data_IF_072256007662
#
_entry.id   IF_072256007662
#
_cell.length_a   1.000
_cell.length_b   1.000
_cell.length_c   1.000
_cell.angle_alpha   90.00
_cell.angle_beta   90.00
_cell.angle_gamma   90.00
#
_symmetry.space_group_name_H-M   'P 1'
#
loop_
_entity.id
_entity.type
_entity.pdbx_description
1 polymer ?
#
# COMPACT_ATOMS: atom_id res chain seq x y z
N UNK A 1 28.88 -15.94 51.11
CA UNK A 1 28.19 -17.81 50.79
C UNK A 1 26.69 -17.36 50.77
N UNK A 2 25.97 -17.62 50.19
CA UNK A 2 25.73 -17.32 48.46
C UNK A 2 24.94 -16.32 47.95
N UNK A 3 25.03 -15.50 46.98
CA UNK A 3 24.23 -14.58 46.22
C UNK A 3 23.50 -15.56 45.76
N UNK A 4 22.21 -15.42 46.04
CA UNK A 4 20.80 -15.93 45.18
C UNK A 4 21.25 -15.51 44.26
N UNK A 5 21.04 -16.31 42.98
CA UNK A 5 21.35 -15.44 41.50
C UNK A 5 19.66 -15.11 40.80
N UNK A 6 19.75 -13.72 40.71
CA UNK A 6 18.53 -13.39 40.08
C UNK A 6 18.40 -14.04 38.47
N UNK A 7 17.76 -15.17 38.73
CA UNK A 7 17.45 -15.67 37.23
C UNK A 7 16.60 -14.30 36.73
N UNK A 8 17.12 -13.82 36.06
CA UNK A 8 16.82 -13.20 34.43
C UNK A 8 16.34 -13.82 33.48
N UNK A 9 15.30 -14.87 33.94
CA UNK A 9 14.57 -15.65 33.09
C UNK A 9 13.76 -14.78 31.76
N UNK A 10 14.82 -14.15 30.89
CA UNK A 10 13.66 -13.52 29.75
C UNK A 10 13.20 -14.69 29.09
N UNK A 11 11.88 -14.25 28.52
CA UNK A 11 10.67 -14.64 27.97
C UNK A 11 11.36 -15.34 26.69
N UNK A 12 11.38 -16.45 26.57
CA UNK A 12 11.78 -16.37 25.22
C UNK A 12 10.86 -15.44 23.88
N UNK A 13 11.62 -15.22 22.59
CA UNK A 13 10.42 -15.19 21.48
C UNK A 13 9.57 -16.42 20.54
N UNK A 14 9.31 -15.65 20.12
CA UNK A 14 8.81 -17.08 19.01
C UNK A 14 9.26 -17.90 17.89
N UNK A 15 10.30 -16.81 17.76
CA UNK A 15 11.44 -17.68 16.92
C UNK A 15 12.57 -19.02 17.82
N UNK A 16 12.24 -19.16 19.13
CA UNK A 16 13.01 -19.93 19.52
C UNK A 16 12.27 -21.27 19.10
N UNK A 17 10.95 -21.54 18.17
CA UNK A 17 10.64 -22.48 17.69
C UNK A 17 10.99 -23.16 16.31
N UNK A 18 12.41 -22.32 15.89
CA UNK A 18 13.13 -22.57 14.71
C UNK A 18 13.62 -24.30 14.54
N UNK A 19 13.97 -25.07 15.33
CA UNK A 19 14.91 -26.04 15.41
C UNK A 19 14.45 -27.26 14.52
N UNK A 20 13.37 -27.39 13.75
CA UNK A 20 13.29 -28.33 12.81
C UNK A 20 12.11 -27.74 11.89
N UNK A 21 11.09 -27.66 12.13
CA UNK A 21 9.71 -27.77 11.82
C UNK A 21 8.83 -26.28 10.77
N UNK A 22 9.54 -25.12 11.04
CA UNK A 22 9.03 -24.57 10.11
C UNK A 22 9.44 -24.65 9.06
N UNK A 23 8.26 -23.59 8.19
CA UNK A 23 8.95 -23.40 6.59
C UNK A 23 9.61 -21.76 6.72
N UNK A 24 10.63 -21.38 5.98
CA UNK A 24 11.42 -20.79 6.29
C UNK A 24 11.93 -19.72 4.69
N UNK A 25 11.36 -18.54 4.29
CA UNK A 25 11.79 -17.85 3.22
C UNK A 25 12.70 -17.01 3.86
N UNK A 26 13.87 -16.90 3.16
CA UNK A 26 15.14 -15.73 3.73
C UNK A 26 14.99 -15.30 2.41
N UNK A 27 15.92 -13.84 3.08
CA UNK A 27 16.31 -12.60 1.72
C UNK A 27 15.50 -11.60 1.57
N UNK A 28 15.13 -10.95 0.75
CA UNK A 28 14.59 -9.83 0.05
C UNK A 28 13.16 -10.36 -0.12
N UNK A 29 12.36 -11.63 -0.20
CA UNK A 29 11.36 -12.10 -0.80
C UNK A 29 10.49 -12.14 0.76
N UNK A 30 11.25 -12.02 2.17
CA UNK A 30 10.70 -12.59 3.08
C UNK A 30 9.54 -11.53 4.04
N UNK A 31 9.89 -10.22 4.34
CA UNK A 31 9.16 -9.28 3.99
C UNK A 31 8.08 -9.20 3.23
N UNK A 32 7.80 -8.98 1.93
CA UNK A 32 6.91 -9.31 0.83
C UNK A 32 6.19 -10.68 1.00
N UNK A 33 6.80 -11.67 1.81
CA UNK A 33 5.62 -12.96 1.58
C UNK A 33 4.86 -12.94 2.87
N UNK A 34 5.54 -12.57 3.84
CA UNK A 34 4.95 -12.45 5.33
C UNK A 34 3.89 -11.26 4.84
N UNK A 35 3.99 -9.58 4.31
CA UNK A 35 2.58 -9.03 3.78
C UNK A 35 1.62 -10.25 3.00
N UNK A 36 2.27 -10.77 1.44
CA UNK A 36 1.00 -11.85 0.58
C UNK A 36 0.59 -12.65 1.90
N UNK A 37 0.97 -13.54 2.81
CA UNK A 37 0.42 -14.17 3.55
C UNK A 37 -0.52 -13.81 4.45
N UNK A 38 -0.29 -12.73 5.28
CA UNK A 38 -0.86 -11.82 5.94
C UNK A 38 -2.64 -11.61 5.06
N UNK A 39 -2.17 -10.73 4.06
CA UNK A 39 -3.24 -10.49 2.71
C UNK A 39 -4.56 -11.92 2.27
N UNK A 40 -3.54 -12.92 2.08
CA UNK A 40 -4.25 -14.10 1.95
C UNK A 40 -5.55 -14.47 3.49
N UNK A 41 -4.71 -14.43 4.48
CA UNK A 41 -5.27 -15.15 5.82
C UNK A 41 -6.64 -14.11 6.02
N UNK A 42 -6.53 -12.86 5.40
CA UNK A 42 -7.58 -11.91 5.46
C UNK A 42 -8.88 -12.63 5.04
N UNK A 43 -8.24 -12.71 3.55
CA UNK A 43 -9.39 -13.02 2.34
C UNK A 43 -10.22 -14.45 2.77
N UNK A 44 -9.38 -15.06 3.69
CA UNK A 44 -9.78 -16.83 3.55
C UNK A 44 -10.70 -16.53 4.95
N UNK A 45 -10.52 -15.74 5.88
CA UNK A 45 -11.19 -15.37 7.03
C UNK A 45 -12.46 -14.90 7.11
N UNK A 46 -12.64 -14.22 5.83
CA UNK A 46 -13.83 -13.48 6.11
C UNK A 46 -14.65 -14.19 5.88
N UNK A 47 -14.79 -15.75 5.61
CA UNK A 47 -15.81 -16.71 5.48
C UNK A 47 -16.04 -17.48 6.62
N UNK A 48 -14.76 -17.12 7.74
CA UNK A 48 -15.40 -18.65 9.05
C UNK A 48 -15.84 -17.53 9.60
N UNK A 49 -17.07 -18.56 10.15
CA UNK A 49 -18.08 -18.15 11.22
C UNK A 49 -17.22 -17.76 12.70
N UNK A 50 -16.11 -18.37 12.50
CA UNK A 50 -15.82 -18.81 14.43
C UNK A 50 -14.29 -19.13 14.36
N UNK A 51 -13.29 -18.62 15.32
CA UNK A 51 -12.17 -18.82 15.41
C UNK A 51 -11.39 -17.62 16.70
N UNK A 52 -10.11 -17.61 16.87
CA UNK A 52 -9.53 -17.18 17.42
C UNK A 52 -7.98 -16.85 16.75
N UNK A 53 -7.81 -15.52 16.78
CA UNK A 53 -6.48 -14.55 15.82
C UNK A 53 -5.93 -14.13 16.95
N UNK A 54 -4.33 -14.34 17.20
CA UNK A 54 -3.62 -13.84 18.55
C UNK A 54 -2.08 -12.96 17.68
N UNK A 55 -2.19 -11.79 17.20
CA UNK A 55 -1.12 -10.90 16.64
C UNK A 55 -0.57 -10.18 17.55
N UNK A 56 0.72 -9.95 17.14
CA UNK A 56 1.95 -8.99 17.71
C UNK A 56 2.78 -8.30 16.78
N UNK A 57 3.34 -7.03 16.72
CA UNK A 57 2.56 -6.06 16.91
C UNK A 57 1.29 -5.33 16.60
N UNK A 58 2.15 -5.27 15.33
CA UNK A 58 0.92 -5.24 13.86
C UNK A 58 1.02 -6.24 12.77
N UNK A 59 0.07 -6.37 12.35
CA UNK A 59 -1.22 -5.73 11.51
C UNK A 59 -2.29 -6.20 12.40
N UNK A 60 -3.28 -5.48 12.65
CA UNK A 60 -4.80 -5.46 13.02
C UNK A 60 -5.87 -6.05 11.89
N UNK A 61 -6.14 -7.01 11.82
CA UNK A 61 -7.32 -7.11 10.92
C UNK A 61 -8.66 -6.66 11.42
N UNK A 62 -8.24 -5.33 11.09
CA UNK A 62 -9.83 -4.81 11.55
C UNK A 62 -10.90 -5.35 11.18
N UNK A 63 -11.43 -6.20 10.24
CA UNK A 63 -12.85 -6.07 9.44
C UNK A 63 -13.03 -8.04 10.06
N UNK A 64 -12.40 -8.54 10.34
CA UNK A 64 -12.74 -9.79 11.24
C UNK A 64 -13.89 -9.50 12.33
N UNK A 65 -14.27 -9.03 12.40
CA UNK A 65 -15.46 -8.93 13.57
C UNK A 65 -16.06 -10.37 14.30
N UNK A 66 -16.16 -11.02 13.61
CA UNK A 66 -16.62 -12.51 13.58
C UNK A 66 -16.01 -13.40 14.36
N UNK A 67 -14.47 -12.84 14.56
CA UNK A 67 -13.37 -14.15 14.98
C UNK A 67 -13.38 -13.21 16.75
N UNK A 68 -12.59 -13.85 17.28
CA UNK A 68 -12.07 -13.24 19.02
C UNK A 68 -10.45 -13.10 18.40
N UNK A 69 -10.29 -11.95 18.94
CA UNK A 69 -8.92 -11.42 18.85
C UNK A 69 -8.39 -10.70 19.98
N UNK A 70 -7.01 -11.27 19.59
CA UNK A 70 -6.04 -11.23 20.61
C UNK A 70 -4.51 -10.22 20.35
N UNK A 71 -4.36 -8.96 20.57
CA UNK A 71 -3.65 -8.31 19.85
C UNK A 71 -2.62 -7.91 21.41
N UNK A 72 -1.20 -8.01 21.03
CA UNK A 72 -0.25 -7.22 21.86
C UNK A 72 0.05 -6.00 21.04
N UNK A 73 0.17 -5.20 21.73
CA UNK A 73 0.60 -3.82 20.94
C UNK A 73 1.66 -2.92 22.37
N UNK A 74 2.38 -2.44 21.24
CA UNK A 74 3.37 -1.07 22.66
C UNK A 74 2.53 -0.43 23.13
N UNK A 75 3.43 0.03 24.30
CA UNK A 75 2.44 0.51 25.68
C UNK A 75 2.63 2.19 24.78
N UNK A 76 1.66 2.73 25.28
CA UNK A 76 1.51 4.03 24.68
C UNK A 76 0.92 4.22 23.60
N UNK A 77 0.68 3.03 22.42
CA UNK A 77 0.05 3.27 21.10
C UNK A 77 -1.75 2.36 20.78
N UNK A 78 -2.08 2.05 22.51
CA UNK A 78 -3.63 1.41 22.61
C UNK A 78 -4.81 2.69 22.80
N UNK A 79 -4.27 3.80 23.26
CA UNK A 79 -5.56 4.71 23.61
C UNK A 79 -5.15 5.41 22.45
N UNK A 80 -3.93 5.51 21.23
CA UNK A 80 -3.91 6.29 19.77
C UNK A 80 -4.83 5.57 19.03
N UNK A 81 -4.86 4.09 18.94
CA UNK A 81 -5.16 3.04 18.04
C UNK A 81 -7.19 3.05 18.58
N UNK A 82 -7.61 3.67 19.47
CA UNK A 82 -9.43 3.62 19.83
C UNK A 82 -9.36 1.85 20.18
N UNK A 83 -8.45 1.23 20.41
CA UNK A 83 -9.10 0.07 21.02
C UNK A 83 -9.13 -0.04 22.49
N UNK A 84 -10.25 -0.98 22.89
CA UNK A 84 -10.80 -0.89 24.26
C UNK A 84 -9.71 -0.66 25.29
N UNK A 85 -9.47 -0.41 26.16
CA UNK A 85 -8.54 -0.60 27.51
C UNK A 85 -9.21 -1.69 28.16
N UNK A 86 -8.64 -2.36 28.49
CA UNK A 86 -8.95 -4.06 29.08
C UNK A 86 -8.76 -3.68 30.56
N UNK A 87 -9.84 -2.74 30.97
CA UNK A 87 -10.04 -3.21 31.89
C UNK A 87 -10.65 -4.46 32.93
N UNK A 88 -9.81 -4.78 33.79
CA UNK A 88 -10.13 -6.67 34.22
C UNK A 88 -10.84 -6.55 35.36
N UNK A 89 -12.33 -5.92 35.36
CA UNK A 89 -13.33 -5.62 36.09
C UNK A 89 -14.77 -5.18 35.80
N UNK A 90 -15.04 -4.82 34.19
CA UNK A 90 -16.02 -4.67 33.89
C UNK A 90 -16.71 -6.08 32.83
N UNK A 91 -18.29 -6.04 32.56
CA UNK A 91 -18.68 -6.97 31.93
C UNK A 91 -18.33 -7.47 30.66
N UNK A 92 -18.25 -8.85 30.45
CA UNK A 92 -17.60 -9.12 29.14
C UNK A 92 -18.11 -8.72 27.88
N UNK A 93 -17.98 -8.25 26.78
CA UNK A 93 -18.58 -7.53 25.57
C UNK A 93 -17.49 -8.68 24.55
N UNK A 94 -18.41 -9.96 23.60
CA UNK A 94 -17.06 -10.83 23.26
C UNK A 94 -17.21 -10.24 21.04
N UNK A 95 -17.60 -8.89 21.26
CA UNK A 95 -17.42 -8.38 20.21
C UNK A 95 -16.32 -7.62 20.07
N UNK A 96 -15.32 -7.39 21.18
CA UNK A 96 -14.09 -6.24 21.09
C UNK A 96 -12.61 -7.38 21.30
N UNK A 97 -11.24 -6.61 20.37
CA UNK A 97 -10.61 -7.33 20.49
C UNK A 97 -9.73 -7.16 21.90
N UNK A 98 -9.09 -8.02 22.04
CA UNK A 98 -8.49 -8.02 23.57
C UNK A 98 -7.55 -7.71 23.30
N UNK A 99 -7.12 -6.52 24.32
CA UNK A 99 -5.55 -5.61 24.07
C UNK A 99 -4.53 -6.02 24.34
N UNK A 100 -3.70 -6.32 24.61
CA UNK A 100 -2.53 -7.06 25.74
C UNK A 100 -1.21 -5.47 25.54
N UNK A 101 -1.08 -4.95 26.73
CA UNK A 101 0.48 -3.85 26.44
C UNK A 101 1.69 -4.99 26.34
N UNK A 102 2.48 -4.52 25.42
CA UNK A 102 4.36 -5.18 25.04
C UNK A 102 5.09 -3.39 26.18
N UNK A 103 5.75 -4.00 27.06
CA UNK A 103 7.03 -3.30 26.94
C UNK A 103 8.18 -3.75 26.51
N UNK A 104 8.39 -2.32 26.44
CA UNK A 104 9.62 -1.51 26.03
C UNK A 104 10.50 -2.92 26.32
N UNK A 105 11.29 -3.89 25.25
CA UNK A 105 12.02 -5.00 25.76
C UNK A 105 11.85 -6.34 25.80
N UNK A 106 10.42 -6.34 25.23
CA UNK A 106 9.42 -7.69 25.18
C UNK A 106 10.20 -8.25 23.66
N UNK A 107 10.78 -9.52 23.87
CA UNK A 107 10.67 -10.22 22.30
C UNK A 107 9.65 -9.86 21.45
N UNK A 108 8.60 -10.77 21.65
CA UNK A 108 7.37 -10.07 20.25
C UNK A 108 7.75 -8.76 20.16
N UNK A 109 8.00 -8.00 20.72
CA UNK A 109 7.80 -6.40 19.72
C UNK A 109 8.79 -6.75 18.58
N UNK A 110 9.73 -7.09 18.65
CA UNK A 110 11.05 -7.45 17.12
C UNK A 110 10.51 -8.81 16.38
N UNK A 111 9.35 -9.60 16.88
CA UNK A 111 8.74 -10.75 16.28
C UNK A 111 7.81 -10.61 15.57
N UNK A 112 7.02 -9.90 14.34
CA UNK A 112 5.80 -9.93 14.20
C UNK A 112 5.35 -11.11 13.65
N UNK A 113 4.16 -11.32 14.30
CA UNK A 113 3.35 -12.85 14.09
C UNK A 113 2.13 -12.46 14.02
N UNK A 114 1.31 -13.70 13.50
CA UNK A 114 0.14 -13.55 13.17
C UNK A 114 -0.14 -15.27 13.47
N UNK A 115 -0.85 -15.52 14.67
CA UNK A 115 -1.62 -17.02 14.72
C UNK A 115 -3.20 -16.99 14.58
N UNK A 116 -3.42 -17.93 13.73
CA UNK A 116 -5.16 -18.22 13.21
C UNK A 116 -5.05 -19.50 13.80
N UNK A 117 -6.24 -19.71 14.76
CA UNK A 117 -6.97 -20.62 14.84
C UNK A 117 -8.85 -20.80 14.74
N UNK A 118 -9.21 -21.78 13.81
CA UNK A 118 -10.41 -21.73 13.47
C UNK A 118 -10.90 -23.23 13.67
N UNK A 119 -12.32 -23.38 12.89
CA UNK A 119 -12.93 -24.73 12.78
C UNK A 119 -12.70 -24.92 11.43
N UNK A 120 -12.12 -24.17 10.65
CA UNK A 120 -11.58 -24.85 8.91
C UNK A 120 -10.27 -24.52 8.98
N UNK A 121 -9.15 -23.39 9.25
CA UNK A 121 -8.03 -23.75 9.09
C UNK A 121 -7.29 -23.28 10.54
N UNK A 122 -6.01 -23.89 10.66
CA UNK A 122 -4.79 -23.02 11.53
C UNK A 122 -3.45 -22.63 11.12
N UNK A 123 -3.05 -21.77 11.16
CA UNK A 123 -2.02 -21.04 10.93
C UNK A 123 -0.90 -20.61 11.85
N UNK A 124 0.12 -20.06 11.02
CA UNK A 124 1.21 -19.44 12.14
C UNK A 124 2.05 -19.20 10.57
N UNK A 125 2.17 -17.67 11.25
CA UNK A 125 3.46 -16.73 10.44
C UNK A 125 3.98 -16.02 11.48
N UNK A 126 5.00 -16.04 11.61
CA UNK A 126 6.44 -14.81 11.94
C UNK A 126 7.47 -14.51 11.34
N UNK A 127 7.19 -13.26 11.31
CA UNK A 127 8.82 -12.41 11.10
C UNK A 127 9.72 -12.23 11.90
N UNK A 128 10.81 -12.60 11.26
CA UNK A 128 11.86 -12.90 12.52
C UNK A 128 13.10 -11.83 12.19
N UNK A 129 13.25 -10.84 12.71
CA UNK A 129 14.89 -10.14 12.34
C UNK A 129 15.96 -10.89 12.40
N UNK A 130 16.56 -10.96 11.52
CA UNK A 130 17.97 -11.59 11.18
C UNK A 130 19.13 -11.26 10.94
N UNK A 131 20.60 -11.29 11.35
CA UNK A 131 21.79 -10.70 10.98
C UNK A 131 22.03 -9.53 10.06
N UNK A 132 21.21 -10.00 8.67
CA UNK A 132 21.76 -9.47 7.29
C UNK A 132 20.36 -9.00 6.60
N UNK A 133 19.44 -10.10 6.71
CA UNK A 133 18.15 -10.31 5.87
C UNK A 133 16.67 -10.68 6.60
N UNK A 134 15.76 -10.23 7.12
CA UNK A 134 14.78 -10.77 7.53
C UNK A 134 14.27 -11.78 7.29
N UNK A 135 13.86 -12.96 8.42
CA UNK A 135 13.03 -14.28 7.94
C UNK A 135 11.65 -14.24 8.24
N UNK A 136 10.80 -14.86 6.94
CA UNK A 136 9.66 -14.94 6.93
C UNK A 136 9.18 -16.51 7.81
N UNK A 137 8.87 -16.80 8.34
CA UNK A 137 8.27 -18.26 9.50
C UNK A 137 6.92 -18.45 9.25
N UNK A 138 6.47 -19.59 8.55
CA UNK A 138 5.36 -20.18 8.40
C UNK A 138 5.31 -21.73 8.70
N UNK A 139 4.28 -22.24 9.43
CA UNK A 139 3.44 -23.34 9.35
C UNK A 139 2.15 -23.48 10.00
N UNK A 140 1.64 -24.87 9.65
CA UNK A 140 0.46 -25.27 9.53
C UNK A 140 0.19 -26.21 10.32
N UNK A 141 1.43 -26.72 10.81
CA UNK A 141 1.64 -28.29 11.65
C UNK A 141 0.86 -28.35 13.15
N UNK A 142 0.46 -28.94 13.28
CA UNK A 142 -0.37 -29.28 14.75
C UNK A 142 0.30 -28.58 15.59
N UNK A 143 1.40 -29.45 15.59
CA UNK A 143 2.67 -29.33 16.85
C UNK A 143 3.38 -28.14 17.13
N UNK A 144 3.70 -27.30 16.01
CA UNK A 144 4.49 -26.23 16.00
C UNK A 144 3.49 -24.90 16.14
N UNK A 145 2.02 -25.19 15.44
CA UNK A 145 0.92 -24.11 16.36
C UNK A 145 0.70 -24.80 17.78
N UNK A 146 0.88 -25.78 18.31
CA UNK A 146 0.62 -25.93 19.65
C UNK A 146 1.39 -25.69 20.90
N UNK A 147 3.00 -25.34 20.36
CA UNK A 147 3.75 -25.08 20.89
C UNK A 147 3.76 -23.14 21.35
N UNK A 148 3.54 -22.87 19.99
CA UNK A 148 3.35 -21.54 19.73
C UNK A 148 2.37 -21.27 21.22
N UNK A 149 0.99 -21.71 21.06
CA UNK A 149 -0.08 -21.71 21.97
C UNK A 149 0.54 -21.25 23.22
N UNK A 150 1.23 -22.63 23.61
CA UNK A 150 1.87 -23.17 25.10
C UNK A 150 2.86 -21.98 25.20
N UNK A 151 3.29 -20.94 24.24
CA UNK A 151 4.43 -19.90 24.64
C UNK A 151 3.70 -18.61 25.13
N UNK A 152 2.97 -18.08 23.74
CA UNK A 152 2.39 -17.32 24.11
C UNK A 152 1.04 -17.50 25.43
N UNK A 153 0.37 -18.41 26.07
CA UNK A 153 -0.26 -18.66 27.08
C UNK A 153 0.88 -18.87 28.11
N UNK A 154 2.00 -18.91 28.29
CA UNK A 154 3.14 -18.63 29.30
C UNK A 154 3.76 -17.06 29.44
N UNK A 155 3.66 -16.74 27.96
CA UNK A 155 3.90 -15.10 28.19
C UNK A 155 2.87 -14.14 28.55
N UNK A 156 1.75 -14.65 28.25
CA UNK A 156 0.29 -13.78 29.14
C UNK A 156 0.94 -14.52 30.52
N UNK A 157 0.80 -15.58 30.97
CA UNK A 157 0.75 -15.73 32.32
C UNK A 157 1.71 -15.33 33.59
N UNK A 158 2.76 -14.76 32.90
CA UNK A 158 3.73 -14.01 33.49
C UNK A 158 3.70 -12.58 33.33
N UNK A 159 3.01 -11.85 32.51
CA UNK A 159 2.73 -10.42 31.77
C UNK A 159 1.54 -10.27 32.65
N UNK A 160 0.30 -10.44 32.24
CA UNK A 160 -1.22 -10.57 32.53
C UNK A 160 -1.79 -11.67 33.11
N UNK A 161 -1.53 -12.31 34.39
CA UNK A 161 -1.83 -13.28 35.23
C UNK A 161 -3.47 -13.02 35.60
N UNK A 162 -3.99 -11.65 35.20
CA UNK A 162 -5.37 -11.44 35.77
C UNK A 162 -6.07 -12.36 34.05
N UNK A 163 -5.87 -12.06 33.12
CA UNK A 163 -6.32 -12.44 31.73
C UNK A 163 -5.81 -13.71 31.30
N UNK A 164 -4.88 -14.35 32.14
CA UNK A 164 -4.48 -15.97 31.56
C UNK A 164 -5.72 -16.90 31.71
N UNK A 165 -6.92 -16.74 32.51
CA UNK A 165 -7.62 -17.91 32.47
C UNK A 165 -8.57 -17.43 31.30
N UNK A 166 -8.88 -16.24 30.52
CA UNK A 166 -9.83 -15.66 29.83
C UNK A 166 -8.96 -16.65 27.94
N UNK A 167 -7.43 -16.31 28.13
CA UNK A 167 -6.88 -16.58 27.25
C UNK A 167 -6.84 -18.27 27.03
N UNK A 168 -6.45 -18.80 27.92
CA UNK A 168 -6.58 -20.44 28.26
C UNK A 168 -8.11 -20.96 27.65
N UNK A 169 -8.90 -20.03 27.90
CA UNK A 169 -10.86 -20.94 27.52
C UNK A 169 -11.06 -20.68 26.31
N UNK A 170 -10.44 -19.32 25.94
CA UNK A 170 -10.22 -19.26 24.35
C UNK A 170 -9.00 -19.87 23.14
N UNK A 171 -8.14 -20.47 23.88
CA UNK A 171 -7.49 -21.52 22.89
C UNK A 171 -8.08 -22.83 23.50
N UNK A 172 -8.59 -23.34 24.44
CA UNK A 172 -9.11 -24.51 24.64
C UNK A 172 -10.05 -24.64 23.42
N UNK A 173 -11.05 -23.13 23.19
CA UNK A 173 -12.82 -23.46 22.10
C UNK A 173 -12.04 -23.75 21.10
N UNK A 174 -10.86 -23.58 20.66
CA UNK A 174 -9.92 -23.55 19.05
C UNK A 174 -9.01 -24.25 19.18
N UNK A 175 -8.61 -25.26 19.22
CA UNK A 175 -7.34 -26.19 19.24
C UNK A 175 -6.71 -26.24 17.38
N UNK A 176 -5.16 -26.46 17.56
CA UNK A 176 -4.86 -26.30 16.27
C UNK A 176 -5.39 -27.64 15.57
N UNK A 177 -5.98 -27.86 14.16
CA UNK A 177 -6.08 -28.02 13.44
C UNK A 177 -5.44 -28.70 12.59
N UNK A 178 -4.96 -30.15 12.08
CA UNK A 178 -4.61 -31.16 11.44
C UNK A 178 -5.23 -30.41 9.82
N UNK A 179 -4.79 -29.72 9.07
CA UNK A 179 -5.16 -29.39 7.50
C UNK A 179 -4.96 -29.84 6.83
N UNK A 180 -5.52 -30.34 6.11
CA UNK A 180 -5.35 -31.49 4.82
C UNK A 180 -5.05 -30.27 3.76
N UNK A 181 -3.84 -30.40 2.87
CA UNK A 181 -3.45 -29.77 1.56
C UNK A 181 -4.70 -29.10 1.21
N UNK A 182 -5.39 -29.86 0.29
CA UNK A 182 -6.89 -28.98 -0.45
C UNK A 182 -7.11 -27.95 0.52
N UNK A 183 -7.49 -27.91 1.61
CA UNK A 183 -7.78 -26.42 2.03
C UNK A 183 -6.81 -25.22 2.14
N UNK A 184 -5.20 -25.72 1.92
CA UNK A 184 -4.78 -24.25 2.06
C UNK A 184 -4.74 -24.35 0.32
N UNK A 185 -5.20 -24.85 -0.64
CA UNK A 185 -4.88 -24.79 -2.60
C UNK A 185 -5.32 -23.30 -2.56
N UNK A 186 -6.69 -22.74 -2.13
CA UNK A 186 -7.22 -21.30 -2.49
C UNK A 186 -6.00 -20.18 -1.76
N UNK A 187 -5.54 -20.57 -0.26
CA UNK A 187 -4.65 -19.65 -0.01
C UNK A 187 -3.69 -19.62 -0.15
N UNK A 188 -2.72 -20.67 -0.98
CA UNK A 188 -1.35 -21.07 -1.87
C UNK A 188 -1.87 -19.71 -3.15
N UNK A 189 -2.73 -20.21 -3.77
CA UNK A 189 -2.79 -19.47 -5.24
C UNK A 189 -3.42 -18.24 -4.91
N UNK A 190 -3.74 -17.68 -3.67
CA UNK A 190 -3.65 -16.31 -3.28
C UNK A 190 -2.25 -15.57 -3.47
N UNK A 191 -1.70 -16.07 -2.52
CA UNK A 191 -0.32 -15.73 -2.38
C UNK A 191 0.53 -16.00 -3.39
N UNK A 192 0.37 -17.06 -4.61
CA UNK A 192 1.25 -16.89 -5.53
C UNK A 192 0.69 -16.21 -6.57
N UNK A 193 -0.69 -15.51 -6.68
CA UNK A 193 -1.21 -14.07 -7.31
C UNK A 193 -0.55 -13.23 -6.47
N UNK A 194 -0.88 -13.12 -5.35
CA UNK A 194 -0.04 -12.02 -5.39
C UNK A 194 1.93 -11.77 -4.90
N UNK A 195 2.18 -13.07 -5.15
CA UNK A 195 3.49 -13.25 -5.68
C UNK A 195 4.33 -12.27 -6.46
N UNK A 196 3.79 -12.65 -7.80
CA UNK A 196 4.57 -12.01 -8.92
C UNK A 196 4.57 -10.63 -8.93
N UNK A 197 4.02 -10.01 -7.94
CA UNK A 197 4.36 -8.95 -7.48
C UNK A 197 5.34 -8.27 -6.94
N UNK A 198 5.82 -9.38 -5.99
CA UNK A 198 6.73 -9.59 -5.31
C UNK A 198 8.51 -10.18 -5.33
N UNK A 199 8.54 -11.20 -6.60
CA UNK A 199 9.71 -11.59 -6.90
C UNK A 199 10.17 -11.23 -8.30
N UNK A 200 9.48 -10.47 -8.78
CA UNK A 200 10.39 -10.02 -9.76
C UNK A 200 11.47 -8.78 -10.20
N UNK A 201 11.45 -8.67 -8.65
CA UNK A 201 12.66 -7.63 -8.38
C UNK A 201 14.18 -8.45 -8.33
N UNK A 202 13.68 -9.60 -8.78
CA UNK A 202 15.56 -10.83 -7.97
C UNK A 202 15.65 -12.25 -9.18
N UNK A 203 15.23 -11.48 -10.49
CA UNK A 203 15.91 -12.66 -11.37
C UNK A 203 17.45 -12.01 -12.20
N UNK A 204 17.94 -12.72 -11.52
CA UNK A 204 19.52 -12.04 -12.60
C UNK A 204 18.79 -12.90 -13.72
N UNK A 205 19.13 -11.65 -14.78
CA UNK A 205 19.07 -11.93 -16.12
C UNK A 205 19.53 -12.85 -16.60
N UNK A 206 19.73 -14.05 -17.40
CA UNK A 206 20.90 -14.73 -18.28
C UNK A 206 22.17 -14.05 -18.88
N UNK A 207 23.49 -14.21 -18.34
CA UNK A 207 24.45 -13.53 -18.24
C UNK A 207 24.69 -13.32 -20.12
N UNK A 208 24.20 -12.40 -20.43
CA UNK A 208 24.77 -12.19 -22.09
C UNK A 208 25.40 -10.86 -21.69
N UNK A 209 26.57 -10.69 -21.73
CA UNK A 209 27.80 -9.58 -21.55
C UNK A 209 27.33 -8.61 -22.95
N UNK A 210 26.41 -7.51 -22.21
CA UNK A 210 26.58 -6.22 -23.34
C UNK A 210 26.60 -5.38 -22.12
N UNK A 211 27.86 -4.92 -21.92
CA UNK A 211 28.61 -4.05 -21.32
C UNK A 211 27.50 -2.25 -21.75
N UNK A 212 26.85 -2.38 -20.68
CA UNK A 212 26.17 -0.77 -21.01
C UNK A 212 26.37 -0.44 -19.56
N UNK A 213 26.92 0.99 -18.94
CA UNK A 213 26.95 1.09 -17.39
C UNK A 213 25.93 1.24 -17.10
N UNK A 214 24.97 1.72 -17.77
CA UNK A 214 23.44 2.63 -17.17
C UNK A 214 22.34 1.76 -16.43
N UNK A 215 22.48 0.57 -16.87
CA UNK A 215 21.69 -0.31 -16.32
C UNK A 215 21.70 -1.07 -15.03
N UNK A 216 23.39 -1.07 -14.52
CA UNK A 216 23.34 -1.46 -13.13
C UNK A 216 23.01 -0.61 -12.18
N UNK A 217 23.11 0.87 -12.62
CA UNK A 217 22.82 2.16 -11.49
C UNK A 217 20.78 2.01 -11.54
N UNK A 218 20.18 1.88 -12.69
CA UNK A 218 18.98 1.84 -12.38
C UNK A 218 18.23 0.31 -11.81
N UNK A 219 19.01 -0.88 -11.57
CA UNK A 219 18.69 -1.40 -10.81
C UNK A 219 18.81 -0.84 -9.31
N UNK A 220 19.78 -0.22 -8.91
CA UNK A 220 20.01 0.32 -7.61
C UNK A 220 19.02 1.11 -7.13
N UNK A 221 18.67 2.24 -8.46
CA UNK A 221 17.71 3.38 -7.92
C UNK A 221 16.14 2.60 -7.78
N UNK A 222 16.17 1.67 -8.26
CA UNK A 222 14.90 0.40 -8.12
C UNK A 222 14.75 0.41 -6.78
N UNK A 223 15.74 -0.50 -6.43
CA UNK A 223 15.53 -1.01 -4.94
C UNK A 223 15.54 -0.01 -3.80
N UNK A 224 16.20 1.45 -4.08
CA UNK A 224 16.09 1.99 -2.99
C UNK A 224 14.44 2.66 -3.13
N UNK A 225 13.99 2.84 -4.38
CA UNK A 225 12.64 3.33 -4.82
C UNK A 225 11.45 2.87 -4.02
N UNK A 226 11.72 1.31 -4.35
CA UNK A 226 10.83 0.44 -3.62
C UNK A 226 10.73 0.22 -2.07
N UNK A 227 12.30 0.55 -1.85
CA UNK A 227 12.27 0.65 -0.09
C UNK A 227 11.71 1.75 0.56
N UNK A 228 12.21 2.89 0.11
CA UNK A 228 11.47 4.06 0.11
C UNK A 228 9.90 4.55 0.25
N UNK A 229 9.60 4.05 -1.16
CA UNK A 229 8.17 4.00 -1.32
C UNK A 229 7.37 2.90 -0.16
N UNK A 230 7.94 1.68 0.14
CA UNK A 230 7.22 1.05 1.17
C UNK A 230 7.58 1.44 2.29
N UNK A 231 8.92 1.38 2.92
CA UNK A 231 9.11 2.14 4.24
C UNK A 231 7.93 3.74 4.61
N UNK A 232 7.81 4.63 3.59
CA UNK A 232 6.87 5.70 3.61
C UNK A 232 5.08 5.41 3.79
N UNK A 233 4.74 4.51 2.71
CA UNK A 233 3.37 4.25 2.43
C UNK A 233 2.66 2.86 3.85
N UNK A 234 3.66 2.14 4.36
CA UNK A 234 3.13 1.46 5.97
C UNK A 234 3.07 2.44 7.11
N UNK A 235 3.52 3.44 6.71
CA UNK A 235 3.16 4.64 8.40
C UNK A 235 2.17 5.16 7.90
N UNK A 236 1.94 5.79 6.37
CA UNK A 236 0.98 6.32 6.11
C UNK A 236 -0.46 5.75 5.85
N UNK A 237 -0.72 4.60 5.61
CA UNK A 237 -1.60 3.93 5.55
C UNK A 237 -2.01 3.42 7.25
N UNK A 238 -1.45 2.92 8.17
CA UNK A 238 -1.63 3.18 9.64
C UNK A 238 -2.29 4.37 9.96
N UNK A 239 -1.92 5.78 9.79
CA UNK A 239 -2.17 7.40 10.13
C UNK A 239 -3.56 7.21 9.55
N UNK A 240 -3.75 6.55 7.74
CA UNK A 240 -5.16 6.69 7.27
C UNK A 240 -6.42 5.68 8.25
N UNK A 241 -6.08 4.54 8.13
CA UNK A 241 -6.72 3.87 9.15
C UNK A 241 -7.38 4.30 10.22
N UNK A 242 -6.46 5.41 10.75
CA UNK A 242 -6.38 5.63 12.69
C UNK A 242 -7.22 6.85 12.16
N UNK A 243 -7.47 7.82 11.33
CA UNK A 243 -8.12 8.97 11.00
C UNK A 243 -9.58 8.41 10.27
N UNK A 244 -9.26 7.59 9.51
CA UNK A 244 -10.87 6.80 9.22
C UNK A 244 -11.69 6.14 10.56
N UNK A 245 -10.87 5.43 11.35
CA UNK A 245 -11.40 5.55 12.67
C UNK A 245 -11.88 6.66 12.95
N UNK A 246 -11.14 7.52 13.66
CA UNK A 246 -11.91 8.85 13.88
C UNK A 246 -13.38 9.13 13.35
N UNK A 247 -12.77 9.59 12.03
CA UNK A 247 -14.16 9.64 11.36
C UNK A 247 -15.40 9.55 11.73
N UNK A 248 -15.33 8.28 12.07
CA UNK A 248 -16.77 7.23 12.30
C UNK A 248 -17.49 7.73 13.52
N UNK A 249 -16.65 8.66 14.27
CA UNK A 249 -17.28 9.27 15.91
C UNK A 249 -18.51 10.34 15.60
N UNK A 250 -19.26 10.01 16.24
CA UNK A 250 -20.61 10.98 15.91
C UNK A 250 -20.54 12.10 16.59
N UNK A 251 -19.64 12.19 17.71
CA UNK A 251 -19.29 12.88 19.09
C UNK A 251 -18.06 14.51 18.28
N UNK A 252 -17.66 14.08 17.51
CA UNK A 252 -16.28 14.68 16.93
C UNK A 252 -17.25 16.02 16.66
N UNK A 253 -15.84 17.35 17.25
CA UNK A 253 -16.47 18.48 16.65
C UNK A 253 -16.14 18.69 15.65
N UNK A 254 -16.68 19.76 14.70
CA UNK A 254 -16.72 20.05 13.18
C UNK A 254 -15.41 20.22 12.91
N UNK A 255 -14.82 20.96 13.81
CA UNK A 255 -13.07 21.79 13.21
C UNK A 255 -12.32 20.29 13.31
N UNK A 256 -12.82 19.42 14.26
CA UNK A 256 -12.24 17.95 13.94
C UNK A 256 -11.89 17.57 13.14
N UNK A 257 -13.25 17.06 12.89
CA UNK A 257 -13.75 16.43 11.56
C UNK A 257 -13.00 16.81 10.76
N UNK A 258 -13.44 18.53 10.03
CA UNK A 258 -12.33 19.08 9.00
C UNK A 258 -11.08 18.51 8.83
N UNK A 259 -10.23 18.44 9.83
CA UNK A 259 -8.94 18.34 10.21
C UNK A 259 -8.36 16.84 9.75
N UNK A 260 -9.12 15.83 10.47
CA UNK A 260 -9.18 14.61 10.62
C UNK A 260 -9.63 13.95 8.48
N UNK A 261 -10.45 14.67 8.13
CA UNK A 261 -10.89 14.87 6.45
C UNK A 261 -10.01 15.16 5.76
N UNK A 262 -8.57 16.12 5.85
CA UNK A 262 -7.78 16.64 5.53
C UNK A 262 -6.33 16.08 5.60
N UNK A 263 -6.31 15.15 6.75
CA UNK A 263 -5.25 14.46 7.04
C UNK A 263 -5.78 13.05 6.27
N UNK A 264 -6.89 12.71 6.15
CA UNK A 264 -7.00 11.57 5.17
C UNK A 264 -7.07 11.15 3.50
N UNK A 265 -6.90 12.74 3.08
CA UNK A 265 -7.37 12.76 1.73
C UNK A 265 -5.28 12.51 1.71
N UNK A 266 -4.82 13.93 2.97
CA UNK A 266 -3.09 13.57 2.24
C UNK A 266 -2.56 12.53 2.37
N UNK A 267 -2.96 11.96 3.09
CA UNK A 267 -2.05 10.14 3.65
C UNK A 267 -2.50 9.37 2.45
N UNK A 268 -3.91 9.35 1.69
CA UNK A 268 -4.42 9.07 0.22
C UNK A 268 -4.04 9.20 -0.77
N UNK A 269 -3.56 10.66 -0.52
CA UNK A 269 -2.50 11.43 -1.69
C UNK A 269 -1.26 11.04 -1.84
N UNK A 270 -0.41 11.09 -0.76
CA UNK A 270 0.80 10.71 -0.60
C UNK A 270 1.18 8.98 -1.18
N UNK A 271 -0.10 7.98 -0.36
CA UNK A 271 0.03 6.42 -0.98
C UNK A 271 -0.03 6.50 -2.22
N UNK A 272 -1.22 6.92 -2.80
CA UNK A 272 -1.35 6.51 -4.12
C UNK A 272 -0.16 6.88 -4.99
N UNK A 273 0.30 8.36 -4.55
CA UNK A 273 1.56 8.77 -5.63
C UNK A 273 2.77 8.07 -5.06
N UNK A 274 3.19 7.34 -4.10
CA UNK A 274 4.14 6.56 -4.02
C UNK A 274 4.12 4.97 -4.46
N UNK A 275 2.57 4.57 -4.27
CA UNK A 275 2.26 3.47 -5.30
C UNK A 275 2.37 3.81 -6.77
N UNK A 276 2.16 4.75 -7.63
CA UNK A 276 2.52 5.44 -8.82
C UNK A 276 3.68 5.45 -9.14
N UNK A 277 4.39 5.78 -8.22
CA UNK A 277 6.24 5.62 -8.49
C UNK A 277 6.63 4.27 -8.50
N UNK A 278 6.38 3.50 -7.82
CA UNK A 278 6.78 1.88 -7.65
C UNK A 278 6.23 1.61 -9.25
N UNK A 279 5.03 1.53 -9.27
CA UNK A 279 4.61 0.90 -10.48
C UNK A 279 4.72 1.41 -12.10
N UNK A 280 5.58 2.71 -11.94
CA UNK A 280 6.28 3.26 -12.95
C UNK A 280 8.04 3.29 -13.48
N UNK A 281 8.39 2.74 -12.50
CA UNK A 281 9.61 1.85 -12.38
C UNK A 281 9.78 1.21 -12.56
N UNK A 282 8.54 0.19 -12.17
CA UNK A 282 8.29 -1.52 -12.65
C UNK A 282 8.36 -1.87 -14.13
N UNK A 283 7.80 -0.65 -14.24
CA UNK A 283 7.31 -0.95 -16.02
C UNK A 283 8.70 -0.25 -16.92
N UNK A 284 9.76 0.26 -16.15
CA UNK A 284 11.29 0.72 -16.99
C UNK A 284 12.12 -0.67 -17.01
N UNK A 285 11.77 -1.66 -15.79
CA UNK A 285 12.68 -2.87 -15.92
C UNK A 285 12.16 -4.12 -16.94
N UNK A 286 10.45 -3.89 -16.88
CA UNK A 286 9.88 -5.18 -17.79
C UNK A 286 9.38 -4.23 -19.54
N UNK A 287 9.45 -5.52 -20.46
CA UNK A 287 9.12 -5.36 -21.36
C UNK A 287 7.47 -4.40 -21.10
N UNK A 288 7.06 -3.50 -21.60
CA UNK A 288 6.08 -2.84 -21.63
C UNK A 288 4.49 -3.33 -22.05
N UNK A 289 4.50 -4.58 -22.06
CA UNK A 289 3.57 -5.24 -22.88
C UNK A 289 3.03 -6.24 -21.52
N UNK A 290 3.10 -5.68 -20.36
CA UNK A 290 2.84 -6.74 -19.24
C UNK A 290 1.49 -5.81 -18.17
N UNK A 291 0.81 -5.32 -19.11
CA UNK A 291 -0.46 -4.73 -18.13
C UNK A 291 -1.54 -4.80 -19.21
N UNK A 292 -2.36 -5.65 -18.59
CA UNK A 292 -3.86 -5.95 -19.22
C UNK A 292 -4.63 -4.93 -19.56
N UNK A 293 -4.50 -3.72 -20.67
CA UNK A 293 -5.14 -3.10 -20.78
C UNK A 293 -7.36 -3.74 -21.11
N UNK A 294 -7.93 -3.13 -20.79
CA UNK A 294 -9.56 -2.76 -20.83
C UNK A 294 -9.94 -1.81 -21.56
N UNK A 295 -11.11 -2.03 -22.00
CA UNK A 295 -12.05 -1.14 -22.30
C UNK A 295 -12.40 -0.49 -21.30
N UNK A 296 -11.90 1.18 -21.28
CA UNK A 296 -12.33 1.73 -20.19
C UNK A 296 -12.99 2.89 -20.86
N UNK A 297 -13.93 3.48 -19.61
CA UNK A 297 -15.08 4.42 -19.86
C UNK A 297 -14.16 5.72 -19.09
N UNK A 298 -13.80 6.40 -20.25
CA UNK A 298 -13.30 8.16 -19.55
C UNK A 298 -14.26 8.85 -18.78
N UNK A 299 -15.46 8.77 -19.11
CA UNK A 299 -16.38 9.03 -18.23
C UNK A 299 -16.28 9.06 -17.10
N UNK A 300 -16.20 7.53 -16.86
CA UNK A 300 -16.40 7.23 -15.29
C UNK A 300 -15.00 8.10 -14.51
N UNK A 301 -13.91 7.56 -15.27
CA UNK A 301 -12.76 8.14 -15.12
C UNK A 301 -12.77 9.38 -14.56
N UNK A 302 -13.16 10.23 -15.54
CA UNK A 302 -13.10 11.61 -14.90
C UNK A 302 -14.21 12.20 -13.95
N UNK A 303 -15.34 11.14 -14.03
CA UNK A 303 -16.58 11.81 -13.17
C UNK A 303 -15.80 11.36 -11.20
N UNK A 304 -15.05 10.79 -10.93
CA UNK A 304 -14.41 10.45 -9.95
C UNK A 304 -13.08 11.75 -9.96
N UNK A 305 -12.04 11.41 -11.04
CA UNK A 305 -10.58 11.99 -10.70
C UNK A 305 -11.19 13.64 -11.05
N UNK A 306 -11.83 14.13 -11.72
CA UNK A 306 -12.16 15.54 -11.81
C UNK A 306 -12.92 16.79 -10.13
N UNK A 307 -13.34 15.90 -9.76
CA UNK A 307 -13.56 17.15 -8.33
C UNK A 307 -12.55 17.02 -7.49
N UNK A 308 -11.79 15.62 -7.52
CA UNK A 308 -9.97 15.71 -6.59
C UNK A 308 -9.07 17.12 -7.03
N UNK A 309 -9.04 17.13 -8.61
CA UNK A 309 -8.19 17.93 -9.24
C UNK A 309 -8.72 19.55 -8.44
N UNK A 310 -9.87 19.75 -9.07
CA UNK A 310 -11.16 20.87 -8.72
C UNK A 310 -10.09 21.01 -7.19
N UNK A 311 -10.72 20.70 -6.37
CA UNK A 311 -10.22 20.67 -4.69
C UNK A 311 -8.57 20.85 -4.61
N UNK A 312 -7.96 20.24 -5.15
CA UNK A 312 -5.91 20.34 -5.13
C UNK A 312 -5.36 21.31 -5.68
N UNK A 313 -6.61 21.80 -7.00
CA UNK A 313 -5.83 23.47 -7.76
C UNK A 313 -6.62 24.77 -6.46
N UNK A 314 -8.07 24.31 -5.84
CA UNK A 314 -8.81 25.07 -5.07
C UNK A 314 -7.51 25.60 -3.54
N UNK A 315 -7.11 24.06 -3.22
CA UNK A 315 -6.25 24.40 -1.91
C UNK A 315 -4.69 25.16 -2.28
N UNK A 316 -4.39 25.40 -3.45
CA UNK A 316 -3.63 26.19 -3.68
C UNK A 316 -3.70 27.71 -4.52
N UNK A 317 -5.09 28.12 -4.34
CA UNK A 317 -5.82 29.21 -4.87
C UNK A 317 -5.28 28.93 -6.54
N UNK A 318 -5.34 27.97 -7.41
CA UNK A 318 -5.36 27.86 -8.55
C UNK A 318 -6.65 27.86 -9.53
N UNK A 319 -7.29 28.30 -10.33
CA UNK A 319 -8.32 27.80 -11.14
C UNK A 319 -7.63 26.55 -12.39
N UNK A 320 -8.91 25.53 -11.99
CA UNK A 320 -8.27 24.57 -13.54
C UNK A 320 -10.01 24.44 -13.72
N UNK A 321 -9.65 24.52 -15.15
CA UNK A 321 -11.19 24.63 -16.17
C UNK A 321 -10.50 23.23 -16.97
N UNK A 322 -11.96 22.35 -17.04
CA UNK A 322 -12.33 21.25 -17.82
C UNK A 322 -13.05 21.32 -19.11
N UNK A 323 -12.50 21.28 -20.74
CA UNK A 323 -12.92 21.43 -21.39
C UNK A 323 -13.26 19.54 -22.54
N UNK A 324 -14.50 19.27 -21.83
CA UNK A 324 -14.81 17.46 -22.41
C UNK A 324 -15.78 17.62 -23.98
N UNK A 325 -15.33 16.85 -24.67
CA UNK A 325 -16.31 16.75 -25.96
C UNK A 325 -17.80 16.08 -25.26
N UNK A 326 -18.52 16.64 -26.41
CA UNK A 326 -20.23 16.19 -25.63
C UNK A 326 -20.45 14.43 -25.74
N UNK A 327 -19.56 13.99 -26.46
CA UNK A 327 -19.68 12.63 -26.31
C UNK A 327 -18.49 11.56 -26.22
N UNK A 328 -17.60 11.16 -24.94
CA UNK A 328 -16.77 10.67 -24.21
C UNK A 328 -16.57 9.35 -25.33
N UNK A 329 -15.44 8.96 -25.90
CA UNK A 329 -15.31 7.43 -26.15
C UNK A 329 -14.68 6.70 -25.38
N UNK A 330 -15.17 5.18 -25.00
CA UNK A 330 -14.05 4.34 -24.85
C UNK A 330 -12.79 4.83 -25.15
N UNK A 331 -11.52 3.93 -24.32
CA UNK A 331 -10.23 4.08 -24.48
C UNK A 331 -9.75 2.58 -24.30
N UNK A 332 -8.57 2.25 -24.65
CA UNK A 332 -8.21 0.78 -24.23
C UNK A 332 -6.81 1.51 -23.08
N UNK A 333 -7.04 1.06 -22.00
CA UNK A 333 -6.31 1.40 -20.69
C UNK A 333 -6.60 0.70 -19.71
N UNK A 334 -5.70 1.00 -18.04
CA UNK A 334 -6.11 0.69 -17.20
C UNK A 334 -6.82 1.53 -16.62
N UNK A 335 -8.18 1.96 -15.93
CA UNK A 335 -8.72 2.51 -15.31
C UNK A 335 -8.06 3.24 -13.98
N UNK A 336 -7.33 2.26 -13.49
CA UNK A 336 -6.86 2.66 -11.99
C UNK A 336 -5.40 3.44 -12.57
N UNK A 337 -4.67 3.01 -13.04
CA UNK A 337 -3.40 3.23 -13.18
C UNK A 337 -3.53 4.81 -14.21
N UNK A 338 -4.80 4.51 -15.26
CA UNK A 338 -4.88 6.00 -16.15
C UNK A 338 -5.22 7.00 -14.97
N UNK A 339 -6.10 7.08 -13.95
CA UNK A 339 -6.44 8.06 -13.00
C UNK A 339 -5.55 8.30 -12.20
N UNK A 340 -4.16 7.84 -11.59
CA UNK A 340 -3.00 7.73 -11.17
C UNK A 340 -1.99 8.66 -12.03
N UNK A 341 -1.86 8.28 -13.71
CA UNK A 341 -1.17 8.75 -14.49
C UNK A 341 -1.46 9.63 -14.29
N UNK A 342 -2.68 10.56 -15.17
CA UNK A 342 -3.46 11.94 -15.02
C UNK A 342 -3.36 12.57 -14.05
N UNK A 343 -3.41 11.93 -12.81
CA UNK A 343 -3.65 13.07 -11.75
C UNK A 343 -2.14 13.24 -11.24
N UNK A 344 -1.23 12.07 -11.01
CA UNK A 344 0.36 12.86 -11.36
C UNK A 344 0.71 14.23 -11.95
N UNK A 345 -0.05 14.19 -13.42
CA UNK A 345 0.34 15.12 -14.09
C UNK A 345 -0.42 16.54 -13.52
N UNK A 346 -1.75 16.89 -13.64
CA UNK A 346 -2.06 17.57 -13.14
C UNK A 346 -1.30 18.19 -11.61
N UNK A 347 -1.26 17.41 -10.66
CA UNK A 347 -0.19 17.20 -9.21
C UNK A 347 1.21 18.15 -9.72
N UNK A 348 1.39 17.79 -11.11
CA UNK A 348 2.83 18.30 -11.55
C UNK A 348 2.56 19.67 -11.43
N UNK A 349 1.20 19.98 -12.21
CA UNK A 349 0.98 22.00 -12.53
C UNK A 349 0.67 22.11 -11.50
N UNK A 350 -0.37 21.86 -10.40
CA UNK A 350 -0.69 22.66 -9.18
C UNK A 350 0.45 22.96 -8.09
N UNK A 351 1.62 22.04 -8.20
CA UNK A 351 2.81 22.36 -7.55
C UNK A 351 3.70 23.23 -7.99
N UNK A 352 4.15 23.90 -9.37
CA UNK A 352 4.73 24.61 -9.74
C UNK A 352 4.93 25.64 -10.19
N UNK A 353 3.51 25.77 -10.32
CA UNK A 353 2.37 27.37 -10.80
C UNK A 353 2.11 28.03 -9.33
N UNK A 354 2.61 29.53 -9.05
CA UNK A 354 2.17 30.22 -8.51
C UNK A 354 0.57 30.68 -7.78
N UNK A 355 0.15 31.23 -6.68
CA UNK A 355 -0.62 31.10 -6.73
C UNK A 355 -1.30 32.13 -7.53
N UNK A 356 -2.39 31.95 -7.88
CA UNK A 356 -4.06 32.65 -8.63
C UNK A 356 -3.74 32.42 -10.12
N UNK A 357 -2.36 31.33 -10.37
CA UNK A 357 -3.05 30.72 -11.94
C UNK A 357 -3.64 30.05 -12.31
N UNK A 358 -3.69 29.85 -14.11
CA UNK A 358 -4.43 28.45 -14.09
C UNK A 358 -4.30 27.59 -15.07
N UNK A 359 -4.64 26.47 -14.91
CA UNK A 359 -4.84 25.06 -15.75
C UNK A 359 -5.87 25.09 -16.06
N UNK A 360 -6.00 24.77 -17.48
CA UNK A 360 -6.65 24.74 -18.43
C UNK A 360 -6.52 23.16 -19.02
N UNK A 361 -7.48 22.36 -19.25
CA UNK A 361 -7.30 20.68 -19.47
C UNK A 361 -8.51 20.90 -20.42
N UNK A 362 -7.83 20.62 -21.98
CA UNK A 362 -8.65 20.43 -23.05
C UNK A 362 -8.55 18.97 -23.83
N UNK A 363 -9.66 17.98 -23.67
CA UNK A 363 -10.35 16.95 -24.30
C UNK A 363 -10.88 16.78 -25.77
N UNK A 364 -10.29 16.29 -26.65
CA UNK A 364 -10.67 16.13 -27.76
C UNK A 364 -10.31 15.08 -28.64
N UNK A 365 -10.95 14.83 -29.75
CA UNK A 365 -11.11 13.47 -30.57
C UNK A 365 -9.80 13.84 -31.36
N UNK A 366 -8.79 13.24 -31.87
CA UNK A 366 -8.04 13.31 -32.86
C UNK A 366 -7.91 12.16 -33.73
N UNK A 367 -8.97 12.12 -35.17
CA UNK A 367 -8.87 10.82 -35.30
C UNK A 367 -9.14 8.86 -34.57
N UNK A 368 -8.55 8.21 -34.83
CA UNK A 368 -8.87 6.85 -33.80
C UNK A 368 -7.88 7.34 -32.38
N UNK A 369 -7.72 8.48 -32.19
CA UNK A 369 -6.65 8.87 -31.04
C UNK A 369 -7.86 9.96 -30.10
N UNK A 370 -7.95 9.63 -28.71
CA UNK A 370 -8.19 10.90 -27.95
C UNK A 370 -6.89 11.82 -27.02
N UNK A 371 -7.34 13.30 -27.45
CA UNK A 371 -5.99 13.80 -27.06
C UNK A 371 -6.56 14.59 -26.05
N UNK A 372 -5.69 14.62 -24.58
CA UNK A 372 -5.63 15.43 -23.72
C UNK A 372 -4.77 16.26 -23.29
N UNK A 373 -5.05 17.35 -23.69
CA UNK A 373 -3.77 18.39 -23.57
C UNK A 373 -4.06 19.18 -22.07
N UNK A 374 -3.24 19.54 -21.71
CA UNK A 374 -3.03 20.24 -20.33
C UNK A 374 -2.17 21.72 -20.79
N UNK A 375 -2.17 22.55 -20.26
CA UNK A 375 -1.55 23.92 -20.64
C UNK A 375 -1.71 24.75 -19.34
N UNK A 376 -1.26 25.59 -19.24
CA UNK A 376 -1.04 26.61 -17.34
C UNK A 376 -0.72 27.79 -18.27
N UNK A 377 -1.26 28.82 -17.62
CA UNK A 377 -1.40 30.29 -17.84
C UNK A 377 -0.41 31.00 -16.16
N UNK A 378 0.47 31.21 -16.55
CA UNK A 378 0.98 31.29 -14.75
C UNK A 378 0.44 33.30 -15.03
N UNK A 379 -0.31 33.77 -13.87
CA UNK A 379 0.02 35.43 -14.08
C UNK A 379 1.01 35.74 -13.49
N UNK A 380 1.23 36.68 -13.39
CA UNK A 380 2.47 37.73 -13.32
C UNK A 380 2.84 37.73 -12.12
N UNK A 381 3.49 37.04 -10.56
CA UNK A 381 3.46 37.17 -9.78
C UNK A 381 5.36 37.87 -9.18
N UNK A 382 5.02 38.36 -8.10
CA UNK A 382 5.95 38.67 -7.32
C UNK A 382 7.25 37.53 -7.57
N UNK A 383 8.34 37.82 -8.10
CA UNK A 383 9.58 36.88 -8.11
C UNK A 383 9.59 36.03 -7.16
N UNK A 384 9.28 36.24 -5.79
CA UNK A 384 9.17 35.72 -4.44
C UNK A 384 8.28 34.66 -4.71
N UNK A 385 7.23 34.51 -5.05
CA UNK A 385 6.46 32.95 -5.41
C UNK A 385 6.75 32.51 -6.00
N UNK A 386 7.80 32.21 -7.06
CA UNK A 386 8.69 30.91 -7.99
C UNK A 386 9.60 30.32 -7.12
N UNK A 387 9.51 29.00 -7.22
CA UNK A 387 10.69 28.70 -6.89
C UNK A 387 11.93 28.74 -7.48
N UNK A 388 12.95 28.87 -6.30
CA UNK A 388 14.16 29.67 -7.01
C UNK A 388 15.65 29.12 -7.55
N UNK A 389 14.95 27.37 -7.37
CA UNK A 389 15.71 26.46 -7.66
C UNK A 389 15.40 25.42 -8.90
N UNK A 390 15.97 25.06 -9.71
CA UNK A 390 15.83 23.47 -10.83
C UNK A 390 15.21 22.85 -9.82
N UNK A 391 14.68 22.08 -10.32
CA UNK A 391 14.30 20.71 -9.39
C UNK A 391 15.34 19.84 -10.45
N UNK A 392 16.01 19.26 -9.09
CA UNK A 392 17.15 18.32 -9.02
C UNK A 392 16.96 16.71 -9.55
N UNK A 393 18.14 15.86 -10.15
CA UNK A 393 17.96 14.82 -10.55
C UNK A 393 18.14 13.85 -9.59
N UNK A 394 17.27 12.78 -8.83
CA UNK A 394 17.17 12.05 -8.30
C UNK A 394 17.45 10.43 -8.70
N UNK A 395 18.45 10.09 -8.48
CA UNK A 395 18.86 8.78 -9.81
C UNK A 395 18.67 8.95 -11.13
N UNK A 396 18.63 7.65 -11.76
CA UNK A 396 17.38 7.72 -13.34
C UNK A 396 16.10 7.96 -13.17
N UNK A 397 15.40 8.09 -11.98
CA UNK A 397 14.06 7.61 -12.18
C UNK A 397 12.80 9.37 -11.92
N UNK A 398 13.75 10.10 -10.47
CA UNK A 398 12.67 10.90 -9.99
C UNK A 398 13.24 11.72 -10.19
N UNK A 399 12.86 13.03 -10.00
CA UNK A 399 13.15 14.55 -9.57
C UNK A 399 12.65 14.38 -8.62
N UNK A 400 13.67 15.86 -7.99
CA UNK A 400 13.49 16.11 -6.59
C UNK A 400 13.56 18.10 -6.52
N UNK A 401 12.33 18.75 -6.15
CA UNK A 401 12.58 19.91 -5.58
C UNK A 401 13.23 20.38 -4.53
N UNK A 402 13.87 21.15 -4.64
CA UNK A 402 14.97 21.23 -2.90
C UNK A 402 14.00 21.79 -2.14
N UNK A 403 13.06 23.09 -2.57
CA UNK A 403 12.59 24.12 -1.34
C UNK A 403 11.25 23.39 -0.76
N UNK A 404 10.70 22.40 -1.80
CA UNK A 404 9.32 21.90 -0.78
C UNK A 404 9.70 20.36 -0.80
N UNK A 405 11.22 19.95 -0.73
CA UNK A 405 11.30 18.45 -0.83
C UNK A 405 9.68 17.51 -1.74
N UNK A 406 9.74 18.32 -2.80
CA UNK A 406 8.60 17.11 -3.63
C UNK A 406 9.07 16.62 -4.80
N UNK A 407 8.61 14.92 -4.61
CA UNK A 407 9.48 14.05 -6.06
C UNK A 407 8.75 13.83 -6.69
N UNK A 408 9.27 13.77 -8.17
CA UNK A 408 8.11 13.55 -9.12
C UNK A 408 8.85 12.57 -10.19
N UNK A 409 8.25 11.73 -10.50
CA UNK A 409 8.77 11.16 -11.48
C UNK A 409 9.59 12.06 -12.90
N UNK A 410 10.43 11.47 -13.99
CA UNK A 410 10.82 11.86 -14.53
C UNK A 410 10.14 11.79 -15.99
N UNK A 411 10.32 12.88 -16.85
CA UNK A 411 9.39 12.69 -18.12
C UNK A 411 9.65 11.68 -18.60
N UNK A 412 10.77 11.12 -18.42
CA UNK A 412 10.94 9.41 -19.81
C UNK A 412 10.22 8.92 -18.95
N UNK A 413 10.52 8.41 -17.36
CA UNK A 413 9.22 7.46 -17.01
C UNK A 413 8.02 7.94 -17.36
N UNK A 414 7.61 9.07 -17.26
CA UNK A 414 6.47 9.30 -17.30
C UNK A 414 5.80 8.82 -18.66
N UNK A 415 6.73 9.11 -20.13
CA UNK A 415 6.25 9.02 -21.44
C UNK A 415 6.08 7.20 -21.22
N UNK A 416 6.97 6.67 -20.44
CA UNK A 416 6.98 4.98 -20.57
C UNK A 416 5.67 4.49 -19.68
N UNK A 417 5.25 4.96 -18.84
CA UNK A 417 4.18 4.61 -17.75
C UNK A 417 2.88 4.99 -18.68
N UNK A 418 2.74 5.98 -19.75
CA UNK A 418 1.41 6.26 -20.69
C UNK A 418 1.61 5.46 -21.75
N UNK A 419 2.75 4.43 -22.20
CA UNK A 419 2.67 3.73 -23.17
C UNK A 419 2.35 2.67 -22.67
N UNK A 420 3.11 2.27 -21.54
CA UNK A 420 2.51 0.84 -20.86
C UNK A 420 0.84 0.87 -20.70
N UNK A 421 0.39 2.03 -20.66
CA UNK A 421 -0.92 2.19 -20.46
C UNK A 421 -1.68 2.51 -21.99
N UNK A 422 -0.87 2.07 -23.00
CA UNK A 422 -2.00 1.80 -24.60
C UNK A 422 -1.79 3.40 -25.61
N UNK A 423 -0.62 4.45 -24.31
CA UNK A 423 -1.09 5.83 -24.75
C UNK A 423 0.76 6.67 -25.31
N UNK A 424 0.23 7.65 -25.64
CA UNK A 424 1.21 8.32 -25.24
C UNK A 424 1.52 9.35 -25.07
N UNK A 425 2.60 9.97 -24.42
CA UNK A 425 2.75 11.45 -23.57
C UNK A 425 3.62 12.53 -24.77
N UNK A 426 3.14 13.33 -24.82
CA UNK A 426 4.48 14.57 -25.34
C UNK A 426 4.47 16.07 -24.82
N UNK A 427 5.68 16.50 -24.21
CA UNK A 427 5.73 17.27 -23.52
C UNK A 427 6.42 17.96 -25.04
N UNK A 428 5.56 19.59 -25.05
CA UNK A 428 6.57 20.58 -25.56
C UNK A 428 6.49 22.18 -24.57
N UNK A 429 7.61 22.46 -24.94
CA UNK A 429 7.97 24.05 -24.27
C UNK A 429 8.64 25.12 -24.84
N UNK A 430 7.47 25.84 -25.30
CA UNK A 430 8.02 26.71 -26.76
C UNK A 430 9.11 27.81 -26.16
N UNK A 431 9.75 27.89 -24.83
CA UNK A 431 10.60 28.46 -24.73
C UNK A 431 11.21 28.02 -23.30
N UNK A 432 12.02 28.35 -22.25
CA UNK A 432 12.55 28.09 -21.00
C UNK A 432 11.85 28.39 -20.34
N UNK A 433 11.42 29.56 -20.75
CA UNK A 433 10.00 30.96 -19.54
C UNK A 433 8.83 30.09 -20.03
N UNK A 434 8.32 29.51 -21.38
CA UNK A 434 7.28 29.74 -21.32
C UNK A 434 6.44 28.20 -20.64
N UNK A 435 5.03 27.76 -20.25
CA UNK A 435 5.22 26.79 -19.40
C UNK A 435 4.66 25.75 -20.46
N UNK A 436 4.79 24.61 -19.85
CA UNK A 436 4.96 23.25 -20.26
C UNK A 436 3.78 23.15 -21.04
N UNK A 437 3.47 22.46 -22.04
CA UNK A 437 2.17 21.84 -22.87
C UNK A 437 2.47 20.63 -22.84
N UNK A 438 1.85 19.78 -22.08
CA UNK A 438 1.71 18.29 -21.80
C UNK A 438 0.11 17.79 -22.82
N UNK A 439 0.57 16.84 -23.48
CA UNK A 439 -0.54 16.47 -24.17
C UNK A 439 -0.30 14.10 -24.38
N UNK A 440 -1.73 14.07 -23.62
CA UNK A 440 -1.16 12.52 -23.51
C UNK A 440 -2.64 12.22 -24.86
N UNK A 441 -2.31 10.93 -25.50
CA UNK A 441 -2.85 10.55 -26.59
C UNK A 441 -2.84 8.95 -26.35
N UNK A 442 -4.74 8.86 -26.47
CA UNK A 442 -5.13 7.74 -25.51
C UNK A 442 -5.86 6.92 -26.94
N UNK A 443 -5.65 5.51 -27.43
CA UNK A 443 -5.96 4.92 -28.17
C UNK A 443 -7.61 4.80 -28.16
N UNK A 444 -8.85 4.90 -29.06
CA UNK A 444 -9.42 4.93 -28.96
C UNK A 444 -10.31 3.54 -29.64
N UNK A 445 -10.97 2.52 -28.59
CA UNK A 445 -11.74 1.62 -29.10
C UNK A 445 -12.40 2.21 -30.18
N UNK A 446 -12.64 1.27 -31.51
CA UNK A 446 -13.27 1.20 -32.41
C UNK A 446 -14.84 0.63 -31.89
N UNK A 447 -15.81 1.66 -32.03
CA UNK A 447 -17.15 1.90 -31.86
C UNK A 447 -17.82 0.23 -32.19
N UNK A 448 -17.79 -0.84 -32.28
CA UNK A 448 -18.81 -1.43 -32.62
C UNK A 448 -19.96 -1.03 -33.84
N UNK A 449 -20.62 0.27 -33.73
CA UNK A 449 -21.83 0.84 -34.40
C UNK A 449 -21.44 1.06 -35.55
N UNK A 450 -19.82 1.14 -36.24
CA UNK A 450 -19.38 1.37 -37.28
C UNK A 450 -19.72 -0.01 -38.57
N UNK A 451 -20.35 -1.02 -37.88
CA UNK A 451 -20.54 -2.83 -38.60
C UNK A 451 -22.07 -2.22 -38.85
N UNK A 452 -23.17 -1.21 -38.54
CA UNK A 452 -24.06 -1.87 -38.54
C UNK A 452 -24.54 -0.78 -39.76
N UNK A 453 -24.06 0.10 -40.76
CA UNK A 453 -24.35 1.12 -41.56
C UNK A 453 -24.14 0.06 -43.22
N UNK A 454 -23.79 -0.78 -43.23
CA UNK A 454 -23.20 -0.94 -44.91
C UNK A 454 -23.49 -2.80 -44.90
N UNK A 455 -25.40 -2.24 -45.13
CA UNK A 455 -25.66 -3.07 -46.44
C UNK A 455 -25.84 -2.71 -47.57
N UNK A 456 -25.53 -2.88 -48.53
CA UNK A 456 -25.57 -2.08 -49.92
C UNK A 456 -26.74 -3.35 -50.28
N UNK A 457 -27.88 -2.67 -50.95
CA UNK A 457 -29.00 -2.58 -51.67
C UNK A 457 -30.29 -3.99 -51.41
#
# INVERSE_FOLDING_TARGET
MPSSPLIETTIPGLSQLIPAELQTITGAAAEPTWWAMLQALRSQLTEVETGLVLTAPLPFLSDLHRLDHWLWVPEGLQGSLGLPQSNPSEAVDLTLPRVLPLALGDPLLQEPFCLVLSDRLSFLVILVPHETTPLCCFSQTPEVLAEAVRLLAQHTARQFPALQAELVLALHRFRPLANAAETWAPFWATVLQQWPTVLASDRPPPEERSDHPDRATLGADLELLQAIAHEVKTPLATIRTLTRSLLRRADLPAQARKRLEAIDLECSEQIDRFGLFFRAVELENRDSHSLLLARTSLTDVFAETVPRWRKQAERRSLALDLQLPERMPAVVSDPTMLDQALTSLVERFTRNLPAGSRIEIVVSLAGAQLKLRLTATELVTDPSDQPRTAPRSLGQLLTVQPETGSLSLKLEVSKNLFQALGGKLTVRRRSPQASEVITVFLPVEPSDDATATDSPR
#
